data_IF_231022851948
#
_entry.id   IF_231022851948
#
_cell.length_a   1.000
_cell.length_b   1.000
_cell.length_c   1.000
_cell.angle_alpha   90.00
_cell.angle_beta   90.00
_cell.angle_gamma   90.00
#
_symmetry.space_group_name_H-M   'P 1'
#
loop_
_entity.id
_entity.type
_entity.pdbx_description
1 polymer ?
#
# COMPACT_ATOMS: atom_id res chain seq x y z
N UNK A 1 6.07 -44.61 -26.15
CA UNK A 1 6.12 -44.27 -24.56
C UNK A 1 5.61 -43.43 -24.04
N UNK A 2 4.93 -43.20 -22.88
CA UNK A 2 3.84 -42.16 -22.50
C UNK A 2 5.15 -40.62 -21.86
N UNK A 3 4.67 -39.51 -22.42
CA UNK A 3 5.59 -38.57 -22.08
C UNK A 3 3.90 -37.66 -20.91
N UNK A 4 4.68 -37.59 -19.63
CA UNK A 4 4.11 -36.90 -18.69
C UNK A 4 4.47 -35.66 -18.38
N UNK A 5 3.51 -35.06 -18.17
CA UNK A 5 4.33 -33.50 -18.20
C UNK A 5 4.44 -32.87 -16.85
N UNK A 6 5.60 -31.95 -16.32
CA UNK A 6 5.53 -32.00 -15.49
C UNK A 6 4.33 -31.07 -14.78
N UNK A 7 4.29 -31.70 -13.18
CA UNK A 7 2.87 -30.73 -12.58
C UNK A 7 4.02 -29.11 -12.36
N UNK A 8 2.78 -28.39 -12.76
CA UNK A 8 2.97 -26.88 -12.43
C UNK A 8 3.07 -26.64 -10.62
N UNK A 9 4.28 -25.77 -10.60
CA UNK A 9 4.30 -25.57 -8.83
C UNK A 9 3.93 -24.36 -8.61
N UNK A 10 2.96 -24.36 -8.00
CA UNK A 10 2.19 -23.12 -7.78
C UNK A 10 2.59 -22.16 -6.33
N UNK A 11 3.72 -22.80 -5.36
CA UNK A 11 3.95 -22.37 -4.64
C UNK A 11 4.96 -20.83 -4.59
N UNK A 12 5.07 -20.34 -5.16
CA UNK A 12 5.97 -19.16 -5.91
C UNK A 12 5.01 -17.68 -6.30
N UNK A 13 3.64 -18.42 -6.16
CA UNK A 13 2.34 -17.54 -6.30
C UNK A 13 1.80 -16.17 -4.87
N UNK A 14 2.49 -15.25 -4.72
CA UNK A 14 1.74 -14.57 -3.59
C UNK A 14 0.96 -14.02 -4.66
N UNK A 15 -0.67 -14.43 -4.37
CA UNK A 15 -1.50 -13.51 -4.86
C UNK A 15 -1.92 -12.11 -4.55
N UNK A 16 -1.28 -11.24 -5.50
CA UNK A 16 -1.69 -9.75 -5.24
C UNK A 16 -3.16 -9.39 -5.00
N UNK A 17 -3.09 -8.56 -3.66
CA UNK A 17 -4.69 -8.46 -3.90
C UNK A 17 -4.70 -6.79 -4.70
N UNK A 18 -5.74 -6.70 -5.82
CA UNK A 18 -6.06 -5.93 -6.56
C UNK A 18 -4.97 -5.38 -7.27
N UNK A 19 -3.48 -5.88 -7.26
CA UNK A 19 -2.32 -5.47 -8.07
C UNK A 19 -1.43 -5.28 -6.76
N UNK A 20 -1.46 -5.04 -5.69
CA UNK A 20 -0.93 -4.62 -4.41
C UNK A 20 -0.32 -6.30 -3.78
N UNK A 21 0.24 -5.64 -2.66
CA UNK A 21 0.53 -6.57 -1.26
C UNK A 21 -0.25 -7.40 -0.95
N UNK A 22 -0.87 -6.72 -0.39
CA UNK A 22 -2.27 -6.94 0.14
C UNK A 22 -3.56 -5.38 0.62
N UNK A 23 -4.43 -6.68 0.72
CA UNK A 23 -5.59 -5.51 1.14
C UNK A 23 -5.51 -3.82 1.71
N UNK A 24 -4.55 -4.12 2.95
CA UNK A 24 -4.21 -2.99 4.04
C UNK A 24 -3.36 -2.00 3.27
N UNK A 25 -2.68 -2.48 2.27
CA UNK A 25 -2.02 -1.29 1.26
C UNK A 25 -2.50 -1.19 0.21
N UNK A 26 -3.59 -1.89 -0.20
CA UNK A 26 -4.19 -1.19 -1.72
C UNK A 26 -5.42 -0.14 -1.09
N UNK A 27 -5.71 -0.40 0.24
CA UNK A 27 -6.82 0.22 1.02
C UNK A 27 -6.09 1.60 1.08
N UNK A 28 -4.91 1.72 1.72
CA UNK A 28 -4.41 3.05 2.16
C UNK A 28 -4.12 3.41 0.98
N UNK A 29 -3.67 3.09 -0.36
CA UNK A 29 -3.22 3.51 -1.73
C UNK A 29 -4.38 4.41 -2.31
N UNK A 30 -5.59 3.27 -1.99
CA UNK A 30 -7.05 3.94 -2.55
C UNK A 30 -7.00 5.53 -1.40
N UNK A 31 -6.98 5.58 -0.39
CA UNK A 31 -7.11 7.14 0.18
C UNK A 31 -6.11 7.73 -0.13
N UNK A 32 -5.07 7.62 -0.13
CA UNK A 32 -3.86 8.75 -0.44
C UNK A 32 -4.37 9.38 -1.95
N UNK A 33 -4.88 8.21 -2.82
CA UNK A 33 -5.14 8.81 -4.02
C UNK A 33 -6.23 9.41 -4.10
N UNK A 34 -7.44 9.50 -3.43
CA UNK A 34 -8.64 9.54 -4.13
C UNK A 34 -9.11 10.50 -2.81
N UNK A 35 -8.32 10.47 -1.68
CA UNK A 35 -9.20 11.86 -0.86
C UNK A 35 -8.58 12.98 -0.90
N UNK A 36 -8.74 14.55 -1.18
CA UNK A 36 -7.62 15.67 -1.50
C UNK A 36 -7.73 16.02 -0.44
N UNK A 37 -7.83 15.85 0.96
CA UNK A 37 -6.99 15.92 2.63
C UNK A 37 -5.25 15.02 2.00
N UNK A 38 -5.75 14.09 1.91
CA UNK A 38 -4.86 12.76 2.62
C UNK A 38 -3.79 12.99 1.46
N UNK A 39 -4.33 13.30 0.25
CA UNK A 39 -3.31 13.48 -0.98
C UNK A 39 -2.60 14.51 -1.16
N UNK A 40 -3.32 15.57 -0.58
CA UNK A 40 -2.29 17.04 -0.16
C UNK A 40 -1.08 16.70 0.93
N UNK A 41 -1.33 15.99 2.21
CA UNK A 41 -0.28 15.91 3.06
C UNK A 41 0.39 14.41 1.96
N UNK A 42 -0.02 13.87 1.15
CA UNK A 42 1.46 13.02 0.48
C UNK A 42 2.10 14.00 -0.02
N UNK A 43 1.66 15.13 -0.60
CA UNK A 43 2.39 15.87 -1.38
C UNK A 43 3.45 16.13 -0.74
N UNK A 44 3.41 17.07 0.34
CA UNK A 44 4.51 17.37 1.42
C UNK A 44 5.50 16.53 2.17
N UNK A 45 5.28 15.06 1.38
CA UNK A 45 5.80 13.97 2.24
C UNK A 45 6.31 13.70 1.78
N UNK A 46 8.30 13.54 1.48
CA UNK A 46 9.35 13.28 0.77
C UNK A 46 9.18 11.19 1.16
N UNK A 47 8.58 10.55 1.39
CA UNK A 47 8.16 9.20 1.32
C UNK A 47 7.61 9.00 2.48
N UNK A 48 6.94 7.53 2.71
CA UNK A 48 5.76 7.24 3.28
C UNK A 48 6.07 7.33 5.20
N UNK A 49 7.62 7.06 5.51
CA UNK A 49 7.62 7.71 6.56
C UNK A 49 7.42 8.82 7.34
N UNK A 50 7.50 9.66 6.34
CA UNK A 50 7.28 11.07 6.53
C UNK A 50 5.72 11.37 6.66
N UNK A 51 4.88 10.60 6.17
CA UNK A 51 3.67 10.55 5.83
C UNK A 51 2.85 9.81 7.50
N UNK A 52 3.79 8.53 7.40
CA UNK A 52 3.12 8.01 8.86
C UNK A 52 3.68 9.27 9.90
N UNK A 53 4.76 9.50 10.09
CA UNK A 53 5.11 10.97 11.22
C UNK A 53 3.26 11.94 11.29
N UNK A 54 3.32 12.86 9.76
CA UNK A 54 2.42 13.48 9.68
C UNK A 54 1.12 13.07 10.43
N UNK A 55 0.49 11.60 9.99
CA UNK A 55 -0.73 10.95 10.24
C UNK A 55 -0.60 10.63 11.32
N UNK A 56 0.22 9.75 12.06
CA UNK A 56 -0.08 9.04 13.48
C UNK A 56 0.18 10.22 14.64
N UNK A 57 1.40 11.10 14.23
CA UNK A 57 2.14 11.89 15.49
C UNK A 57 1.56 13.38 14.99
N UNK A 58 1.03 13.89 14.43
CA UNK A 58 0.59 15.26 13.99
C UNK A 58 -0.88 15.38 14.07
N UNK A 59 -1.47 14.65 13.63
CA UNK A 59 -2.83 14.29 13.25
C UNK A 59 -3.52 13.27 14.31
N UNK A 60 -3.15 12.92 14.44
CA UNK A 60 -3.71 11.24 15.59
C UNK A 60 -4.52 9.97 14.75
N UNK A 61 -4.42 10.03 13.25
CA UNK A 61 -5.01 8.71 12.83
C UNK A 61 -4.06 8.36 12.61
N UNK A 62 -4.47 6.59 12.88
CA UNK A 62 -3.65 5.49 12.99
C UNK A 62 -4.28 4.56 11.59
N UNK A 63 -5.22 5.04 11.14
CA UNK A 63 -6.14 3.87 10.45
C UNK A 63 -7.18 4.95 9.38
N UNK A 64 -6.89 4.28 7.55
CA UNK A 64 -7.90 4.76 6.80
C UNK A 64 -9.45 5.12 7.71
N UNK A 65 -10.49 5.37 6.95
CA UNK A 65 -11.93 5.81 7.09
C UNK A 65 -12.53 4.23 6.98
N UNK A 66 -11.72 2.90 6.30
CA UNK A 66 -12.58 1.38 6.13
C UNK A 66 -11.37 0.54 7.19
N UNK A 67 -10.53 1.34 7.65
CA UNK A 67 -10.24 0.56 9.10
C UNK A 67 -8.71 -0.37 8.28
N UNK A 68 -7.98 -0.05 7.49
CA UNK A 68 -6.46 -0.40 7.30
C UNK A 68 -5.60 0.23 7.90
N UNK A 69 -5.20 0.07 8.57
CA UNK A 69 -3.32 0.31 9.42
C UNK A 69 -2.67 1.21 8.79
N UNK A 70 -2.56 2.60 8.67
CA UNK A 70 -1.57 2.66 7.97
C UNK A 70 0.20 2.55 8.29
N UNK A 71 0.51 1.80 9.37
CA UNK A 71 1.34 1.76 9.46
C UNK A 71 1.62 0.18 9.29
N UNK A 72 0.74 -0.31 8.93
CA UNK A 72 0.52 -1.87 8.39
C UNK A 72 0.54 -2.21 6.76
N UNK A 73 0.49 -1.24 6.26
CA UNK A 73 0.89 -0.61 4.63
C UNK A 73 2.46 -0.89 4.02
N UNK A 74 2.35 -1.70 2.73
CA UNK A 74 3.69 -1.89 2.24
C UNK A 74 4.76 -1.14 2.23
N UNK A 75 5.68 -0.58 2.58
CA UNK A 75 6.50 0.42 3.22
C UNK A 75 7.12 0.51 1.25
N UNK A 76 7.60 -0.32 0.51
CA UNK A 76 8.01 0.23 -0.68
C UNK A 76 7.09 0.26 -1.68
N UNK A 77 5.97 -0.16 -1.54
CA UNK A 77 4.48 0.15 -2.82
C UNK A 77 4.21 1.50 -2.21
N UNK A 78 4.12 2.10 -1.25
CA UNK A 78 3.40 3.12 -0.34
C UNK A 78 4.94 4.16 -0.56
N UNK A 79 6.17 4.08 -1.18
CA UNK A 79 6.88 5.17 -1.09
C UNK A 79 7.05 5.55 -2.82
N UNK A 80 6.20 4.36 -3.54
CA UNK A 80 6.16 4.22 -5.06
C UNK A 80 4.72 5.31 -4.88
N UNK A 81 4.02 5.43 -4.27
CA UNK A 81 2.50 6.67 -4.17
C UNK A 81 3.17 8.06 -3.75
N UNK A 82 3.68 7.81 -2.81
CA UNK A 82 4.52 9.30 -2.39
C UNK A 82 4.69 9.82 -3.26
N UNK A 83 5.93 9.39 -4.21
CA UNK A 83 6.90 9.38 -4.89
C UNK A 83 5.49 10.05 -6.08
N UNK A 84 4.40 9.75 -6.74
CA UNK A 84 4.40 9.74 -7.61
C UNK A 84 2.85 10.91 -7.34
N UNK A 85 2.60 11.81 -5.72
CA UNK A 85 1.83 12.70 -5.85
C UNK A 85 2.33 13.95 -5.54
N UNK A 86 3.78 13.87 -5.79
CA UNK A 86 4.69 15.31 -5.60
C UNK A 86 4.80 15.71 -7.23
#
# INVERSE_FOLDING_TARGET
MNFSQPKLNLSDIKEKYNGWSDWTTWNVALWINNDECYYNIAKECRNYADFLYEMQAMIGSFATPDGADWGEANIDEMNEVIMEAI
#
